data_IF_581975672730
#
_entry.id   IF_581975672730
#
_cell.length_a   1.000
_cell.length_b   1.000
_cell.length_c   1.000
_cell.angle_alpha   90.00
_cell.angle_beta   90.00
_cell.angle_gamma   90.00
#
_symmetry.space_group_name_H-M   'P 1'
#
loop_
_entity.id
_entity.type
_entity.pdbx_description
1 polymer ?
#
# COMPACT_ATOMS: atom_id res chain seq x y z
N UNK A 1 -2.22 2.28 -10.90
CA UNK A 1 -2.93 1.02 -10.82
C UNK A 1 -3.65 1.66 -9.90
N UNK A 2 -4.69 1.30 -10.02
CA UNK A 2 -5.90 1.36 -8.70
C UNK A 2 -6.50 -0.02 -8.26
N UNK A 3 -6.49 -0.34 -7.47
CA UNK A 3 -7.01 -1.38 -6.50
C UNK A 3 -7.86 -0.90 -5.27
N UNK A 4 -9.01 -1.53 -5.36
CA UNK A 4 -10.42 -1.42 -4.94
C UNK A 4 -10.43 -2.83 -4.17
N UNK A 5 -10.20 -3.28 -3.02
CA UNK A 5 -11.19 -4.23 -1.94
C UNK A 5 -11.84 -3.79 -0.88
N UNK A 6 -12.64 -5.11 -0.83
CA UNK A 6 -13.78 -4.89 -0.05
C UNK A 6 -13.44 -5.92 1.63
N UNK A 7 -14.81 -6.27 2.61
CA UNK A 7 -14.42 -7.18 3.35
C UNK A 7 -13.92 -8.46 2.94
N UNK A 8 -12.76 -8.68 3.92
CA UNK A 8 -12.36 -10.05 4.28
C UNK A 8 -11.44 -10.17 2.88
N UNK A 9 -10.76 -8.99 2.61
CA UNK A 9 -9.93 -9.37 1.47
C UNK A 9 -8.68 -9.38 1.43
N UNK A 10 -7.55 -9.77 0.35
CA UNK A 10 -5.98 -10.36 0.76
C UNK A 10 -5.77 -9.17 -0.90
N UNK A 11 -4.94 -8.02 -0.84
CA UNK A 11 -4.44 -7.32 -2.02
C UNK A 11 -2.80 -7.66 -2.37
N UNK A 12 -2.20 -8.43 -3.57
CA UNK A 12 -0.81 -7.56 -3.62
C UNK A 12 -0.85 -6.69 -4.70
N UNK A 13 -0.13 -6.19 -4.85
CA UNK A 13 -0.08 -4.81 -5.97
C UNK A 13 1.88 -5.00 -6.27
N UNK A 14 2.44 -4.72 -7.21
CA UNK A 14 3.61 -4.75 -8.00
C UNK A 14 3.91 -3.88 -8.86
N UNK A 15 4.65 -3.09 -8.32
CA UNK A 15 5.08 -1.79 -9.39
C UNK A 15 6.27 -1.32 -9.65
N UNK A 16 6.36 -1.15 -10.94
CA UNK A 16 8.01 -0.93 -11.34
C UNK A 16 8.32 0.63 -11.43
N UNK A 17 9.41 0.64 -12.07
CA UNK A 17 9.77 2.56 -12.26
C UNK A 17 8.69 3.25 -13.10
N UNK A 18 8.51 4.51 -12.64
CA UNK A 18 7.28 5.58 -12.94
C UNK A 18 6.23 5.49 -12.84
N UNK A 19 5.82 4.28 -11.63
CA UNK A 19 4.38 3.88 -11.45
C UNK A 19 3.81 4.59 -10.67
N UNK A 20 2.37 5.05 -10.40
CA UNK A 20 1.53 5.91 -9.73
C UNK A 20 0.33 4.45 -8.86
N UNK A 21 0.61 4.34 -7.67
CA UNK A 21 -0.28 3.09 -7.34
C UNK A 21 -1.31 3.53 -6.13
N UNK A 22 -2.85 3.68 -6.63
CA UNK A 22 -3.58 3.58 -6.01
C UNK A 22 -4.28 2.31 -5.29
N UNK A 23 -4.23 2.29 -3.27
CA UNK A 23 -5.31 1.01 -3.14
C UNK A 23 -5.78 1.61 -2.12
N UNK A 24 -7.44 1.09 -2.23
CA UNK A 24 -8.42 1.16 -1.10
C UNK A 24 -9.11 -0.45 -0.41
N UNK A 25 -8.60 0.02 0.85
CA UNK A 25 -9.10 -1.57 1.06
C UNK A 25 -10.11 -0.97 2.33
N UNK A 26 -11.33 -1.93 2.71
CA UNK A 26 -11.94 -1.81 3.65
C UNK A 26 -12.22 -3.26 4.51
N UNK A 27 -12.17 -3.10 6.28
CA UNK A 27 -12.93 -4.33 6.77
C UNK A 27 -11.97 -5.64 6.87
N UNK A 28 -10.99 -5.70 7.65
CA UNK A 28 -10.81 -7.13 7.54
C UNK A 28 -9.98 -7.55 6.32
N UNK A 29 -8.64 -6.40 6.39
CA UNK A 29 -8.18 -6.87 4.94
C UNK A 29 -6.79 -6.67 4.92
N UNK A 30 -6.26 -7.37 4.57
CA UNK A 30 -4.50 -7.11 3.81
C UNK A 30 -4.24 -7.14 2.84
N UNK A 31 -3.22 -5.85 3.21
CA UNK A 31 -2.76 -5.25 1.72
C UNK A 31 -0.67 -5.40 1.44
N UNK A 32 -0.95 -5.92 0.61
CA UNK A 32 0.69 -5.90 0.22
C UNK A 32 1.24 -5.11 -0.96
N UNK A 33 2.05 -3.93 -0.84
CA UNK A 33 2.46 -2.90 -2.65
C UNK A 33 3.76 -3.53 -2.01
N UNK A 34 4.49 -3.73 -3.48
CA UNK A 34 6.05 -3.32 -3.75
C UNK A 34 6.30 -2.04 -4.93
N UNK A 35 6.60 -1.36 -4.28
CA UNK A 35 6.83 -0.06 -5.81
C UNK A 35 8.38 -0.01 -5.48
N UNK A 36 9.15 0.46 -6.77
CA UNK A 36 10.77 0.29 -7.17
C UNK A 36 10.65 1.52 -8.07
N UNK A 37 11.72 2.96 -7.35
CA UNK A 37 12.30 3.34 -8.85
C UNK A 37 11.41 4.37 -9.46
N UNK A 38 11.36 6.15 -8.87
CA UNK A 38 10.28 7.01 -9.33
C UNK A 38 8.76 6.42 -9.11
N UNK A 39 8.47 5.75 -7.86
CA UNK A 39 7.11 5.28 -7.93
C UNK A 39 6.61 6.06 -6.38
N UNK A 40 4.89 6.63 -6.95
CA UNK A 40 4.06 7.17 -6.14
C UNK A 40 2.98 5.96 -5.30
N UNK A 41 3.19 5.57 -3.98
CA UNK A 41 2.22 4.86 -3.87
C UNK A 41 1.31 5.43 -2.69
N UNK A 42 -0.44 5.73 -2.78
CA UNK A 42 -1.15 5.61 -2.17
C UNK A 42 -2.06 4.40 -1.09
N UNK A 43 -1.87 4.48 0.34
CA UNK A 43 -2.60 3.50 0.14
C UNK A 43 -3.81 3.93 1.75
N UNK A 44 -4.87 3.34 1.39
CA UNK A 44 -5.82 3.67 2.32
C UNK A 44 -6.66 2.70 2.94
N UNK A 45 -6.63 2.12 4.27
CA UNK A 45 -7.24 1.13 4.69
C UNK A 45 -8.16 1.48 6.06
N UNK A 46 -9.18 0.87 6.04
CA UNK A 46 -10.63 1.33 6.69
C UNK A 46 -10.13 0.17 8.09
N UNK A 47 -11.01 -0.06 8.91
CA UNK A 47 -11.39 -1.08 10.23
C UNK A 47 -10.25 -1.87 9.92
N UNK A 48 -9.82 -2.86 11.01
CA UNK A 48 -9.50 -4.27 10.90
C UNK A 48 -8.00 -4.26 9.86
N UNK A 49 -7.38 -3.49 9.46
CA UNK A 49 -6.53 -3.73 8.59
C UNK A 49 -5.06 -4.23 8.44
N UNK A 50 -4.55 -4.84 7.60
CA UNK A 50 -2.91 -4.79 7.71
C UNK A 50 -2.32 -4.25 7.01
N UNK A 51 -1.64 -3.38 6.97
CA UNK A 51 -1.11 -2.62 5.43
C UNK A 51 0.50 -3.00 5.64
N UNK A 52 1.26 -3.92 4.79
CA UNK A 52 2.56 -3.60 3.95
C UNK A 52 3.14 -2.77 2.80
N UNK A 53 4.17 -1.70 3.08
CA UNK A 53 4.40 -0.79 1.67
C UNK A 53 5.86 -1.45 1.98
N UNK A 54 6.85 -1.77 0.76
CA UNK A 54 8.35 -1.28 0.43
C UNK A 54 7.78 -1.12 -0.95
N UNK A 55 9.25 0.11 -0.66
CA UNK A 55 9.25 1.18 -1.40
C UNK A 55 10.69 1.11 -1.97
N UNK A 56 11.23 1.35 -3.28
CA UNK A 56 12.62 1.91 -3.59
C UNK A 56 13.19 2.55 -4.32
N UNK A 57 14.14 3.53 -4.07
CA UNK A 57 14.84 4.64 -4.66
C UNK A 57 13.83 5.61 -5.46
N UNK A 58 13.86 7.11 -4.76
CA UNK A 58 13.29 8.06 -5.13
C UNK A 58 11.55 7.81 -5.02
N UNK A 59 11.10 7.04 -4.24
CA UNK A 59 9.50 6.75 -4.04
C UNK A 59 9.08 7.35 -3.08
N UNK A 60 7.62 7.76 -3.32
CA UNK A 60 6.62 8.20 -2.09
C UNK A 60 6.15 7.32 -2.39
N UNK A 61 5.18 7.20 -0.56
CA UNK A 61 4.38 6.62 0.12
C UNK A 61 3.79 7.38 0.52
N UNK A 62 2.60 7.40 0.71
CA UNK A 62 1.35 7.53 1.73
C UNK A 62 0.58 6.78 2.22
N UNK A 63 0.18 6.66 3.26
CA UNK A 63 -0.92 5.49 4.18
C UNK A 63 -1.70 5.93 4.94
N UNK A 64 -2.84 5.97 4.75
CA UNK A 64 -3.82 6.68 5.61
C UNK A 64 -4.67 5.08 6.43
N UNK A 65 -4.40 4.77 7.28
CA UNK A 65 -5.43 3.61 8.16
C UNK A 65 -6.48 4.29 9.50
N UNK A 66 -7.45 3.42 9.43
CA UNK A 66 -8.21 3.69 10.33
C UNK A 66 -8.29 2.75 11.50
N UNK A 67 -9.08 3.16 12.64
CA UNK A 67 -9.42 1.76 13.63
C UNK A 67 -8.80 0.40 13.62
N UNK A 68 -8.09 -0.43 14.51
CA UNK A 68 -7.57 -1.47 14.74
C UNK A 68 -6.83 -1.97 13.20
N UNK A 69 -5.67 -0.68 12.55
CA UNK A 69 -4.98 -1.43 11.89
C UNK A 69 -3.67 -1.44 12.34
N UNK A 70 -2.95 -2.22 11.36
CA UNK A 70 -1.19 -2.49 11.60
C UNK A 70 -0.57 -1.57 10.22
N UNK A 71 0.35 -1.04 10.20
CA UNK A 71 0.50 -0.67 9.15
C UNK A 71 2.32 -0.56 9.25
N UNK A 72 3.04 -0.92 8.19
CA UNK A 72 4.87 -1.16 8.18
C UNK A 72 4.74 -1.18 6.85
N UNK A 73 5.69 0.22 6.86
CA UNK A 73 6.06 1.06 5.54
C UNK A 73 7.67 0.84 6.14
N UNK A 74 8.75 0.09 4.82
CA UNK A 74 10.11 0.19 4.56
C UNK A 74 10.21 0.81 3.27
N UNK A 75 10.74 2.24 3.17
CA UNK A 75 11.43 2.62 2.44
C UNK A 75 12.95 2.34 2.53
N UNK A 76 13.04 2.42 1.48
CA UNK A 76 15.23 1.86 0.96
C UNK A 76 15.46 2.77 -0.14
N UNK A 77 16.69 4.76 0.32
CA UNK A 77 16.74 5.44 -0.94
C UNK A 77 18.31 4.98 -0.74
N UNK A 78 18.84 4.75 -1.29
CA UNK A 78 20.14 5.14 -2.27
C UNK A 78 20.52 6.31 -3.04
#
# INVERSE_FOLDING_TARGET
>A
VHVKASCHSIVHVKASCHSTVHVKASCHSTVHVKASCHSTVHVKASCHSTVHVKASCHSTVHVKASCHSTVHVKASCH
#
